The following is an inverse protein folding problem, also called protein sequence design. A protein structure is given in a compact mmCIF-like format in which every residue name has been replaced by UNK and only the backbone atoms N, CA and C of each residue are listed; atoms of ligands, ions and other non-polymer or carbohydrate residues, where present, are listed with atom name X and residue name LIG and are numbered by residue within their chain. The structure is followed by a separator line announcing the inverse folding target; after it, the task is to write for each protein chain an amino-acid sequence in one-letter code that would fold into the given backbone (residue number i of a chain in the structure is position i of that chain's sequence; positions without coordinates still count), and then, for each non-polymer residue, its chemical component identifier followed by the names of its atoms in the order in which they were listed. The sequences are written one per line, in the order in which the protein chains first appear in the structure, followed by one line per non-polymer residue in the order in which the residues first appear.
data_IF_121090244244
#
_entry.id   IF_121090244244
#
_cell.length_a   1.000
_cell.length_b   1.000
_cell.length_c   1.000
_cell.angle_alpha   90.00
_cell.angle_beta   90.00
_cell.angle_gamma   90.00
#
_symmetry.space_group_name_H-M   'P 1'
#
loop_
_entity.id
_entity.type
_entity.pdbx_description
1 polymer ?
#
# COMPACT_ATOMS: atom_id res chain seq x y z
N UNK A 1 -1.23 -25.21 -1.96
CA UNK A 1 0.33 -25.63 -1.70
C UNK A 1 -0.01 -27.02 -1.21
N UNK A 2 0.99 -27.51 -1.35
CA UNK A 2 1.59 -28.79 -0.40
C UNK A 2 2.92 -29.47 0.11
N UNK A 3 3.49 -29.69 0.80
CA UNK A 3 4.59 -30.36 1.14
C UNK A 3 4.69 -31.85 0.54
N UNK A 4 3.68 -32.48 0.59
CA UNK A 4 3.50 -34.20 -0.09
C UNK A 4 2.61 -33.81 -1.00
N UNK A 5 1.53 -33.65 -2.40
CA UNK A 5 0.50 -33.44 -3.17
C UNK A 5 0.00 -34.95 -2.87
N UNK A 6 0.43 -36.10 -2.69
CA UNK A 6 -0.02 -37.34 -2.55
C UNK A 6 -0.75 -36.80 -1.21
N UNK A 7 -0.26 -36.78 -0.45
CA UNK A 7 -0.82 -36.67 1.22
C UNK A 7 -2.32 -35.94 1.30
N UNK A 8 -1.95 -34.36 1.14
CA UNK A 8 -3.02 -33.40 0.26
C UNK A 8 -4.13 -34.15 -0.06
N UNK A 9 -3.92 -34.70 -1.40
CA UNK A 9 -4.78 -35.00 -2.28
C UNK A 9 -5.96 -36.21 -1.56
N UNK A 10 -5.16 -37.35 -0.98
CA UNK A 10 -5.85 -38.04 -0.04
C UNK A 10 -6.66 -37.82 1.28
N UNK A 11 -5.86 -36.24 1.90
CA UNK A 11 -6.76 -35.70 3.01
C UNK A 11 -8.44 -35.44 2.33
N UNK A 12 -8.43 -35.04 0.82
CA UNK A 12 -9.81 -34.65 0.50
C UNK A 12 -10.94 -35.95 0.63
N UNK A 13 -10.14 -37.04 -0.04
CA UNK A 13 -11.19 -38.17 0.06
C UNK A 13 -11.63 -38.15 1.82
N UNK A 14 -11.86 -37.61 3.06
CA UNK A 14 -11.84 -37.75 3.92
C UNK A 14 -13.02 -36.95 4.39
N UNK A 15 -14.02 -36.67 3.45
CA UNK A 15 -14.89 -35.96 3.72
C UNK A 15 -15.66 -35.29 5.14
N UNK A 16 -15.76 -36.59 6.11
CA UNK A 16 -15.98 -36.52 7.38
C UNK A 16 -15.36 -35.08 8.19
N UNK A 17 -14.02 -35.31 7.95
CA UNK A 17 -13.38 -34.50 8.27
C UNK A 17 -13.05 -33.07 7.85
N UNK A 18 -13.81 -32.56 7.03
CA UNK A 18 -13.54 -31.34 5.71
C UNK A 18 -14.64 -30.59 6.47
N UNK A 19 -14.89 -28.77 6.19
CA UNK A 19 -15.04 -28.29 6.22
C UNK A 19 -16.15 -28.05 5.26
N UNK A 20 -17.52 -27.39 5.50
CA UNK A 20 -19.03 -27.53 4.82
C UNK A 20 -18.23 -26.72 3.34
N UNK A 21 -17.69 -25.83 3.65
CA UNK A 21 -16.60 -25.20 2.26
C UNK A 21 -15.90 -26.34 1.33
N UNK A 22 -15.31 -27.17 2.45
CA UNK A 22 -14.41 -28.33 1.53
C UNK A 22 -14.90 -28.98 1.02
N UNK A 23 -16.08 -29.33 1.54
CA UNK A 23 -16.94 -30.58 0.89
C UNK A 23 -17.50 -29.82 -0.21
N UNK A 24 -17.90 -29.10 -0.26
CA UNK A 24 -18.61 -28.42 -1.76
C UNK A 24 -17.81 -28.48 -2.76
N UNK A 25 -16.49 -28.01 -2.78
CA UNK A 25 -15.42 -27.43 -3.38
C UNK A 25 -15.23 -29.06 -3.98
N UNK A 26 -15.00 -30.29 -3.02
CA UNK A 26 -14.66 -31.15 -3.47
C UNK A 26 -16.03 -32.44 -4.32
N UNK A 27 -16.66 -31.92 -4.07
CA UNK A 27 -17.88 -32.83 -4.92
C UNK A 27 -18.03 -31.51 -6.19
N UNK A 28 -17.47 -30.63 -6.31
CA UNK A 28 -18.10 -29.99 -7.58
C UNK A 28 -16.55 -29.96 -8.22
N UNK A 29 -15.50 -30.80 -7.63
CA UNK A 29 -14.45 -30.66 -8.53
C UNK A 29 -14.57 -32.21 -9.78
N UNK A 30 -14.39 -31.36 -10.94
CA UNK A 30 -14.33 -32.70 -11.85
C UNK A 30 -12.90 -32.62 -12.52
N UNK A 31 -12.11 -32.25 -12.62
CA UNK A 31 -10.47 -32.54 -12.48
C UNK A 31 -9.63 -31.68 -11.72
N UNK A 32 -8.47 -32.36 -12.03
CA UNK A 32 -7.34 -31.65 -11.24
C UNK A 32 -6.02 -31.86 -11.89
N UNK A 33 -5.48 -30.36 -11.53
CA UNK A 33 -4.30 -30.21 -12.18
C UNK A 33 -3.10 -29.77 -11.16
N UNK A 34 -1.67 -30.26 -11.42
CA UNK A 34 -0.41 -30.28 -10.30
C UNK A 34 0.64 -29.71 -11.37
N UNK A 35 1.08 -28.77 -10.63
CA UNK A 35 2.24 -28.04 -10.86
C UNK A 35 3.07 -28.62 -9.41
N UNK A 36 4.55 -28.61 -9.59
CA UNK A 36 5.53 -29.51 -8.73
C UNK A 36 6.25 -28.40 -8.95
N UNK A 37 6.92 -27.94 -7.39
CA UNK A 37 8.18 -26.85 -7.28
C UNK A 37 9.03 -27.41 -6.74
N UNK A 38 10.42 -26.68 -7.25
CA UNK A 38 11.59 -27.20 -6.30
C UNK A 38 11.48 -26.85 -4.60
N UNK A 39 10.72 -26.07 -4.16
CA UNK A 39 10.65 -25.75 -2.72
C UNK A 39 8.98 -25.63 -2.00
N UNK A 40 8.99 -25.58 -0.94
CA UNK A 40 7.84 -25.35 -0.01
C UNK A 40 6.87 -24.04 -0.08
N UNK A 41 8.29 -23.30 0.13
CA UNK A 41 8.10 -21.52 -0.21
C UNK A 41 8.19 -21.49 -1.68
N UNK A 42 8.62 -21.60 -2.41
CA UNK A 42 7.98 -21.38 -4.11
C UNK A 42 6.57 -22.11 -4.52
N UNK A 43 6.38 -23.24 -3.66
CA UNK A 43 4.78 -23.70 -3.84
C UNK A 43 4.38 -22.61 -3.27
N UNK A 44 4.07 -21.75 -2.49
CA UNK A 44 3.27 -20.74 -1.67
C UNK A 44 2.78 -19.48 -2.14
N UNK A 45 4.46 -19.05 -3.07
CA UNK A 45 4.41 -18.07 -3.58
C UNK A 45 3.52 -18.31 -5.26
N UNK A 46 3.40 -19.61 -6.00
CA UNK A 46 3.03 -19.67 -6.73
C UNK A 46 1.64 -20.13 -6.52
N UNK A 47 1.31 -20.54 -5.54
CA UNK A 47 -0.46 -20.55 -4.68
C UNK A 47 -0.72 -19.10 -4.72
N UNK A 48 -0.17 -18.23 -4.33
CA UNK A 48 -0.73 -17.02 -3.94
C UNK A 48 -0.91 -16.20 -5.90
N UNK A 49 -0.03 -16.59 -6.10
CA UNK A 49 -0.50 -16.08 -7.81
C UNK A 49 -1.21 -16.06 -8.49
N UNK A 50 -2.12 -17.78 -8.20
CA UNK A 50 -2.94 -18.65 -8.62
C UNK A 50 -4.02 -18.06 -8.47
N UNK A 51 -3.82 -18.11 -6.92
CA UNK A 51 -5.18 -17.66 -6.47
C UNK A 51 -5.72 -15.90 -6.79
N UNK A 52 -4.49 -15.21 -6.95
CA UNK A 52 -4.38 -13.91 -7.56
C UNK A 52 -4.76 -13.89 -9.20
N UNK A 53 -4.72 -14.59 -9.87
CA UNK A 53 -5.10 -15.13 -11.45
C UNK A 53 -6.04 -15.72 -11.86
N UNK A 54 -6.89 -16.93 -11.17
CA UNK A 54 -7.86 -17.24 -11.08
C UNK A 54 -9.30 -17.05 -10.28
N UNK A 55 -8.65 -16.26 -9.47
CA UNK A 55 -9.82 -15.69 -7.70
C UNK A 55 -10.44 -17.40 -8.10
N UNK A 56 -10.33 -18.16 -7.31
CA UNK A 56 -10.92 -19.21 -7.38
C UNK A 56 -12.32 -19.24 -6.33
N UNK A 57 -13.14 -19.85 -6.65
CA UNK A 57 -14.54 -19.36 -5.33
C UNK A 57 -14.38 -19.78 -4.13
N UNK A 58 -13.46 -21.24 -3.79
CA UNK A 58 -13.50 -21.27 -2.41
C UNK A 58 -12.04 -20.82 -1.56
N UNK A 59 -11.69 -20.25 -2.55
CA UNK A 59 -9.99 -19.44 -1.54
C UNK A 59 -10.91 -17.92 -1.21
N UNK A 60 -10.09 -17.59 -0.07
CA UNK A 60 -9.87 -16.27 0.52
C UNK A 60 -9.55 -15.38 -0.56
N UNK A 61 -10.30 -14.35 -1.07
CA UNK A 61 -9.73 -13.11 -2.06
C UNK A 61 -10.02 -12.32 -1.16
N UNK A 62 -8.94 -11.42 -1.87
CA UNK A 62 -8.71 -10.11 -1.49
C UNK A 62 -9.45 -9.41 -2.38
N UNK A 63 -10.17 -8.84 -2.20
CA UNK A 63 -11.37 -7.73 -2.75
C UNK A 63 -10.49 -6.43 -3.62
N UNK A 64 -9.84 -5.82 -2.93
CA UNK A 64 -9.24 -4.90 -3.04
C UNK A 64 -7.50 -5.00 -3.16
N UNK A 65 -6.91 -5.08 -4.12
CA UNK A 65 -5.70 -5.61 -4.70
C UNK A 65 -5.07 -4.51 -5.31
N UNK A 66 -5.20 -3.28 -5.43
CA UNK A 66 -4.71 -2.00 -5.87
C UNK A 66 -3.10 -2.06 -5.59
N UNK A 67 -2.41 -1.65 -6.49
CA UNK A 67 -0.73 -1.45 -6.24
C UNK A 67 -0.62 -0.13 -5.41
N UNK A 68 0.34 0.39 -4.49
CA UNK A 68 0.50 0.82 -3.40
C UNK A 68 1.19 2.56 -4.31
N UNK A 69 1.19 3.47 -4.08
CA UNK A 69 1.85 4.58 -4.58
C UNK A 69 3.20 4.07 -3.69
N UNK A 70 3.91 4.84 -4.22
CA UNK A 70 5.37 5.15 -3.76
C UNK A 70 5.91 6.14 -4.61
N UNK A 71 6.84 7.10 -4.05
CA UNK A 71 7.86 7.75 -4.30
C UNK A 71 9.14 6.91 -5.34
N UNK A 72 9.16 7.85 -6.40
CA UNK A 72 10.27 7.41 -7.30
C UNK A 72 11.08 8.30 -7.54
N UNK A 73 12.69 8.49 -7.06
CA UNK A 73 13.71 8.89 -7.40
C UNK A 73 14.54 8.15 -8.54
N UNK A 74 13.95 9.03 -9.80
CA UNK A 74 14.65 8.49 -11.51
C UNK A 74 16.12 8.48 -11.33
N UNK A 75 16.79 7.69 -12.09
CA UNK A 75 18.20 7.23 -12.40
C UNK A 75 18.49 7.09 -13.45
N UNK A 76 17.86 7.83 -14.46
CA UNK A 76 17.79 7.91 -15.56
C UNK A 76 18.22 9.29 -16.41
N UNK A 77 18.55 10.01 -15.34
CA UNK A 77 18.95 11.53 -16.19
C UNK A 77 20.03 12.65 -14.98
N UNK A 78 20.76 13.13 -15.18
CA UNK A 78 21.42 13.79 -14.83
C UNK A 78 20.91 15.25 -13.43
N UNK A 79 19.74 14.72 -13.94
CA UNK A 79 19.20 15.58 -12.87
C UNK A 79 18.04 14.95 -12.81
N UNK A 80 17.95 14.19 -11.30
CA UNK A 80 16.99 12.97 -11.38
C UNK A 80 15.64 13.42 -10.88
N UNK A 81 14.12 13.11 -11.37
CA UNK A 81 13.38 13.72 -10.97
C UNK A 81 12.75 12.87 -9.91
N UNK A 82 11.46 13.55 -8.84
CA UNK A 82 11.14 13.11 -7.55
C UNK A 82 9.46 13.18 -8.10
N UNK A 83 8.93 11.62 -7.79
CA UNK A 83 7.59 11.43 -8.58
C UNK A 83 6.83 10.48 -7.49
N UNK A 84 5.47 10.40 -8.07
CA UNK A 84 4.62 9.46 -7.57
C UNK A 84 4.33 8.77 -8.33
N UNK A 85 4.86 7.05 -7.97
CA UNK A 85 4.85 5.88 -9.23
C UNK A 85 3.74 5.58 -8.26
N UNK A 86 3.40 4.54 -9.07
CA UNK A 86 2.12 2.71 -8.83
C UNK A 86 1.83 2.57 -9.83
N UNK A 87 2.38 0.81 -9.76
CA UNK A 87 2.08 -0.28 -10.71
C UNK A 87 3.69 -0.81 -10.82
N UNK A 88 3.84 -1.74 -11.85
CA UNK A 88 5.32 -2.25 -11.77
C UNK A 88 6.54 -1.36 -12.19
N UNK A 89 7.62 -1.18 -11.26
CA UNK A 89 9.05 -0.55 -11.47
C UNK A 89 9.90 -0.94 -12.67
N UNK A 90 9.01 -0.53 -13.43
CA UNK A 90 9.94 -0.30 -14.59
C UNK A 90 10.85 0.59 -15.19
N UNK A 91 10.96 1.91 -14.64
CA UNK A 91 11.88 3.29 -14.52
C UNK A 91 12.36 2.85 -14.06
N UNK A 92 14.19 3.27 -14.20
CA UNK A 92 15.42 2.99 -13.36
C UNK A 92 15.36 4.34 -12.27
N UNK A 93 15.53 3.84 -11.10
CA UNK A 93 15.76 4.40 -9.64
C UNK A 93 15.22 3.81 -9.15
N UNK A 94 15.30 4.98 -7.43
CA UNK A 94 14.94 4.25 -6.34
C UNK A 94 13.51 4.04 -5.83
N UNK A 95 12.67 3.24 -5.76
CA UNK A 95 10.97 3.32 -5.07
C UNK A 95 11.34 3.14 -3.99
N UNK A 96 10.61 4.27 -2.88
CA UNK A 96 10.31 4.38 -1.60
C UNK A 96 8.94 4.52 -1.31
N UNK A 97 8.52 3.38 -0.21
CA UNK A 97 7.08 2.70 0.21
C UNK A 97 6.71 1.42 0.66
N UNK A 98 5.88 1.09 -0.23
CA UNK A 98 4.59 1.30 -0.21
C UNK A 98 3.99 2.62 0.54
N UNK A 99 3.45 3.49 0.31
CA UNK A 99 2.24 4.52 1.09
C UNK A 99 0.80 3.87 0.80
N UNK A 100 0.22 4.26 2.29
CA UNK A 100 -0.92 3.57 2.42
C UNK A 100 -1.95 4.51 1.94
N UNK A 101 -2.17 5.46 1.07
CA UNK A 101 -2.73 6.08 0.15
C UNK A 101 -2.32 6.93 -0.67
N UNK A 102 -2.78 7.93 -1.47
CA UNK A 102 -2.13 8.91 -2.58
C UNK A 102 -2.28 10.11 -1.68
N UNK A 103 -3.12 10.45 -0.85
CA UNK A 103 -2.60 11.38 -0.18
C UNK A 103 -1.92 11.81 0.79
N UNK A 104 -0.82 10.37 1.43
CA UNK A 104 0.05 10.60 2.12
C UNK A 104 1.32 10.63 1.51
N UNK A 105 1.12 9.70 0.12
CA UNK A 105 2.56 10.18 -1.15
C UNK A 105 2.41 11.60 -2.00
N UNK A 106 1.18 12.10 -1.66
CA UNK A 106 1.19 13.16 -2.46
C UNK A 106 1.49 14.67 -1.28
N UNK A 107 1.78 14.41 0.31
CA UNK A 107 1.71 14.92 0.90
C UNK A 107 3.59 15.13 0.91
N UNK A 108 3.95 13.72 1.55
CA UNK A 108 5.22 13.42 1.18
C UNK A 108 6.24 14.05 0.40
N UNK A 109 5.83 13.59 -1.10
CA UNK A 109 6.21 14.30 -1.79
C UNK A 109 6.47 15.99 -2.51
N UNK A 110 5.46 16.31 -2.01
CA UNK A 110 5.19 17.89 -1.51
C UNK A 110 6.34 19.06 -0.84
N UNK A 111 6.75 17.57 0.26
CA UNK A 111 7.18 18.07 1.57
C UNK A 111 8.83 17.60 1.42
N UNK A 112 9.42 16.55 0.32
CA UNK A 112 10.93 16.60 -0.39
C UNK A 112 11.20 17.68 -1.72
N UNK A 113 10.01 17.75 -2.04
CA UNK A 113 10.48 19.22 -2.71
C UNK A 113 10.63 20.72 -2.40
N UNK A 114 10.25 20.85 -1.41
CA UNK A 114 10.21 21.86 -0.62
C UNK A 114 11.73 22.36 0.46
N UNK A 115 11.61 20.67 0.71
CA UNK A 115 13.39 20.00 1.53
C UNK A 115 14.16 20.19 0.65
N UNK A 116 14.14 19.41 -0.76
CA UNK A 116 15.18 19.47 -1.06
C UNK A 116 15.66 19.97 -2.68
N UNK A 117 14.46 20.41 -3.09
CA UNK A 117 14.42 21.34 -4.17
C UNK A 117 14.64 20.39 -5.05
N UNK A 118 14.19 19.67 -5.22
CA UNK A 118 13.98 18.19 -6.50
C UNK A 118 13.20 18.74 -7.86
N UNK A 119 13.47 18.44 -8.74
CA UNK A 119 12.22 19.01 -10.29
C UNK A 119 10.81 17.71 -9.88
N UNK A 120 10.44 17.73 -10.59
CA UNK A 120 9.06 16.99 -11.07
C UNK A 120 8.27 17.13 -12.36
N UNK A 121 8.95 18.21 -13.19
CA UNK A 121 8.48 18.10 -14.58
C UNK A 121 9.33 16.67 -15.20
N UNK A 122 8.58 16.40 -16.51
CA UNK A 122 9.02 15.33 -17.01
C UNK A 122 10.12 15.98 -18.42
N UNK A 123 11.49 15.24 -18.62
CA UNK A 123 12.65 15.72 -19.75
C UNK A 123 12.06 16.37 -20.93
N UNK A 124 11.07 15.81 -21.30
CA UNK A 124 10.52 17.04 -22.51
C UNK A 124 10.35 18.30 -22.17
N UNK A 125 8.90 18.67 -20.64
CA UNK A 125 9.09 19.97 -20.20
C UNK A 125 10.38 20.55 -19.70
N UNK A 126 11.88 19.18 -19.17
CA UNK A 126 12.81 20.31 -18.77
C UNK A 126 13.40 20.67 -20.20
N UNK A 127 14.19 20.03 -21.03
CA UNK A 127 14.72 20.16 -22.23
C UNK A 127 13.82 21.86 -22.81
N UNK A 128 12.55 21.52 -22.50
CA UNK A 128 12.02 23.20 -23.45
C UNK A 128 12.38 24.42 -22.59
N UNK A 129 12.46 24.18 -21.26
CA UNK A 129 12.39 25.47 -20.63
C UNK A 129 13.51 26.64 -21.02
N UNK A 130 13.04 28.18 -20.81
CA UNK A 130 13.89 28.95 -21.31
C UNK A 130 13.59 29.48 -19.85
N UNK A 131 12.78 29.61 -19.04
CA UNK A 131 12.63 30.44 -17.61
C UNK A 131 12.20 29.34 -16.63
N UNK A 132 12.97 29.98 -15.10
CA UNK A 132 11.96 29.38 -14.13
C UNK A 132 10.62 28.77 -14.17
N UNK A 133 10.24 27.65 -13.91
CA UNK A 133 8.57 27.80 -13.67
C UNK A 133 7.97 28.44 -12.48
N UNK A 134 7.02 27.68 -12.37
CA UNK A 134 6.18 28.16 -10.80
C UNK A 134 6.91 27.29 -9.77
N UNK A 135 7.43 25.80 -9.89
CA UNK A 135 8.05 25.00 -8.79
C UNK A 135 8.72 25.78 -8.20
N UNK A 136 10.04 26.32 -9.15
CA UNK A 136 10.95 27.35 -8.33
C UNK A 136 10.46 28.33 -7.47
N UNK A 137 9.92 29.48 -8.09
CA UNK A 137 9.13 30.79 -8.16
C UNK A 137 8.45 30.08 -6.11
N UNK A 138 7.97 29.35 -6.48
CA UNK A 138 7.46 28.67 -4.61
C UNK A 138 7.96 27.89 -4.20
N UNK A 139 9.55 28.09 -4.40
CA UNK A 139 10.58 27.33 -3.32
C UNK A 139 10.76 26.01 -3.50
N UNK A 140 10.02 25.26 -4.47
CA UNK A 140 10.15 23.64 -5.11
C UNK A 140 11.00 22.86 -5.59
N UNK A 141 11.93 23.89 -6.01
CA UNK A 141 12.79 23.14 -6.90
C UNK A 141 13.64 24.28 -6.94
N UNK A 142 15.02 23.44 -7.69
CA UNK A 142 16.33 24.56 -7.66
C UNK A 142 16.50 24.78 -9.23
N UNK A 143 15.58 24.95 -10.15
CA UNK A 143 15.19 24.96 -11.30
C UNK A 143 16.67 24.75 -12.20
N UNK A 144 16.87 23.41 -12.22
CA UNK A 144 18.32 22.97 -12.46
C UNK A 144 18.16 23.55 -14.57
N UNK A 145 16.59 22.86 -15.05
CA UNK A 145 16.29 23.27 -16.69
C UNK A 145 16.33 24.84 -16.70
N UNK A 146 17.06 25.44 -16.27
CA UNK A 146 17.22 26.95 -17.03
C UNK A 146 19.05 27.03 -16.16
N UNK A 147 19.85 26.20 -15.24
CA UNK A 147 20.75 26.26 -15.23
C UNK A 147 21.45 27.27 -13.86
N UNK A 148 20.68 27.50 -13.07
CA UNK A 148 20.03 28.14 -11.55
C UNK A 148 20.84 27.30 -10.74
N UNK A 149 21.11 25.93 -10.93
CA UNK A 149 21.88 25.28 -9.97
C UNK A 149 22.87 24.25 -10.38
N UNK A 150 23.83 24.11 -10.16
CA UNK A 150 25.21 23.38 -11.08
C UNK A 150 24.65 21.56 -10.98
N UNK A 151 25.01 20.77 -11.78
CA UNK A 151 24.86 19.49 -11.62
C UNK A 151 25.56 18.74 -10.14
N UNK A 152 26.49 19.21 -9.75
CA UNK A 152 27.16 18.69 -8.75
C UNK A 152 26.06 19.15 -7.59
N UNK A 153 25.85 20.13 -7.45
CA UNK A 153 24.88 20.78 -6.36
C UNK A 153 23.45 19.92 -6.65
N UNK A 154 22.78 19.58 -7.43
CA UNK A 154 21.81 19.21 -7.40
C UNK A 154 21.36 17.37 -7.17
N UNK A 155 22.60 16.88 -7.41
CA UNK A 155 23.14 15.41 -6.90
C UNK A 155 23.50 15.34 -5.56
N UNK A 156 23.86 16.37 -4.68
CA UNK A 156 24.32 16.38 -3.35
C UNK A 156 22.53 16.50 -2.66
N UNK A 157 21.68 17.42 -3.39
CA UNK A 157 20.33 17.88 -2.93
C UNK A 157 19.28 16.27 -2.81
N UNK A 158 19.74 15.41 -4.03
CA UNK A 158 19.13 14.05 -4.47
C UNK A 158 19.87 13.03 -3.75
N UNK A 159 21.31 13.17 -3.31
CA UNK A 159 21.68 12.13 -2.11
C UNK A 159 21.15 12.45 -0.73
N UNK A 160 21.31 13.69 -0.21
CA UNK A 160 20.37 13.68 1.06
C UNK A 160 19.01 13.44 0.69
N UNK A 161 18.13 13.63 0.03
CA UNK A 161 16.35 13.36 -0.53
C UNK A 161 16.79 11.52 -0.19
N UNK A 162 17.54 10.47 -0.83
CA UNK A 162 17.60 9.80 -0.72
C UNK A 162 18.26 8.92 0.49
N UNK A 163 19.11 9.75 1.56
CA UNK A 163 19.51 9.16 2.69
C UNK A 163 18.50 9.95 3.57
N UNK A 164 17.26 10.97 3.29
CA UNK A 164 16.25 11.04 4.25
C UNK A 164 15.39 9.62 4.23
N UNK A 165 14.58 9.57 2.89
CA UNK A 165 13.94 8.47 2.93
C UNK A 165 14.47 6.96 3.65
N UNK A 166 15.84 6.75 3.23
CA UNK A 166 16.41 5.75 3.83
C UNK A 166 16.60 5.89 5.28
N UNK A 167 16.37 6.87 6.12
CA UNK A 167 16.33 7.05 7.53
C UNK A 167 17.31 7.86 8.14
N UNK A 168 18.32 8.42 7.31
CA UNK A 168 19.30 9.57 7.44
C UNK A 168 18.83 11.20 8.80
N UNK A 169 17.83 10.77 8.93
CA UNK A 169 16.80 12.52 8.66
C UNK A 169 18.13 13.33 9.78
N UNK A 170 18.06 12.70 11.36
CA UNK A 170 18.54 13.41 11.92
C UNK A 170 19.94 13.88 11.36
N UNK A 171 20.93 13.00 10.68
CA UNK A 171 22.46 13.56 10.29
C UNK A 171 21.99 15.35 9.42
N UNK A 172 20.82 14.54 8.60
CA UNK A 172 20.60 15.85 7.64
C UNK A 172 19.90 17.19 8.17
N UNK A 173 18.86 16.76 9.15
CA UNK A 173 18.64 18.00 10.39
C UNK A 173 19.94 18.81 10.89
N UNK A 174 20.65 17.94 11.36
CA UNK A 174 21.91 18.78 12.01
C UNK A 174 22.82 19.53 10.92
N UNK A 175 23.02 18.58 9.81
CA UNK A 175 23.63 19.61 8.46
C UNK A 175 23.09 20.96 8.44
N UNK A 176 21.29 20.92 8.18
CA UNK A 176 20.76 21.88 7.40
C UNK A 176 20.81 23.28 8.94
N UNK A 177 20.71 23.00 9.97
CA UNK A 177 21.19 23.56 10.64
C UNK A 177 22.42 24.62 11.24
N UNK A 178 23.12 23.63 11.05
CA UNK A 178 24.40 23.81 10.62
C UNK A 178 24.98 24.79 9.88
N UNK A 179 24.56 24.52 7.92
CA UNK A 179 23.98 25.46 7.42
C UNK A 179 23.63 26.87 7.46
N UNK A 180 22.04 26.74 8.55
CA UNK A 180 21.26 27.87 8.85
C UNK A 180 22.63 28.66 9.63
N UNK A 181 23.35 28.03 10.60
CA UNK A 181 24.26 28.97 11.26
C UNK A 181 25.00 29.88 10.19
N UNK A 182 25.77 29.04 9.96
CA UNK A 182 26.93 29.46 9.22
C UNK A 182 26.38 30.76 8.11
N UNK A 183 25.58 30.76 7.35
CA UNK A 183 24.54 31.54 6.73
C UNK A 183 24.17 32.75 7.70
N UNK A 184 23.61 32.46 9.28
CA UNK A 184 23.65 33.69 9.62
C UNK A 184 24.46 34.65 10.53
N UNK A 185 25.76 33.79 10.46
CA UNK A 185 26.68 33.98 10.79
C UNK A 185 27.62 35.23 10.36
N UNK A 186 27.65 34.66 8.47
CA UNK A 186 27.88 35.88 7.41
C UNK A 186 26.42 36.58 6.94
N UNK A 187 25.63 36.85 7.72
CA UNK A 187 24.49 37.69 7.80
C UNK A 187 23.75 37.58 6.29
N UNK A 188 23.93 36.76 5.75
CA UNK A 188 22.85 36.17 4.72
C UNK A 188 21.82 35.43 4.99
N UNK A 189 20.74 36.10 5.61
CA UNK A 189 19.50 35.82 5.93
C UNK A 189 18.43 35.15 5.12
N UNK A 190 18.93 35.62 4.08
CA UNK A 190 17.43 34.90 2.83
C UNK A 190 18.38 33.12 2.96
N UNK A 191 19.64 33.47 2.96
CA UNK A 191 19.78 31.81 3.23
C UNK A 191 19.45 31.15 4.47
N UNK A 192 19.59 31.44 5.17
CA UNK A 192 19.63 31.21 6.95
C UNK A 192 18.11 30.94 6.64
N UNK A 193 17.01 31.70 6.46
CA UNK A 193 15.41 31.54 6.22
C UNK A 193 15.40 30.30 5.14
N UNK A 194 15.72 29.49 4.49
CA UNK A 194 15.41 29.04 3.54
C UNK A 194 15.82 27.59 4.21
N UNK A 195 17.46 27.39 5.06
CA UNK A 195 17.47 26.36 5.98
C UNK A 195 16.57 26.05 6.86
N UNK A 196 16.09 27.08 7.78
CA UNK A 196 15.19 26.97 8.59
C UNK A 196 13.63 26.37 8.06
N UNK A 197 13.47 26.50 6.70
CA UNK A 197 12.16 26.40 6.27
C UNK A 197 12.38 24.88 5.69
N UNK A 198 13.48 24.94 5.55
CA UNK A 198 13.49 23.05 5.11
C UNK A 198 13.81 22.23 6.17
N UNK A 199 14.41 22.94 7.43
CA UNK A 199 13.87 21.96 8.63
C UNK A 199 12.58 21.31 9.07
N UNK A 200 11.97 22.71 9.05
CA UNK A 200 9.95 22.71 9.22
C UNK A 200 9.74 22.17 8.57
N UNK A 201 9.81 21.71 7.27
CA UNK A 201 9.39 20.41 6.48
C UNK A 201 10.06 19.50 6.45
N UNK A 202 10.82 18.63 6.75
CA UNK A 202 11.45 17.76 7.41
C UNK A 202 10.62 17.47 9.23
N UNK A 203 10.90 18.24 9.74
CA UNK A 203 10.43 18.07 11.08
C UNK A 203 8.70 17.68 11.18
N UNK A 204 8.21 18.42 9.95
CA UNK A 204 6.27 18.08 9.35
C UNK A 204 6.43 16.74 9.40
N UNK A 205 6.92 15.87 8.57
CA UNK A 205 7.40 14.47 8.33
C UNK A 205 7.14 14.03 9.39
N UNK A 206 7.67 13.91 10.04
CA UNK A 206 8.71 13.06 11.78
C UNK A 206 7.44 13.34 12.13
N UNK A 207 7.23 14.66 12.45
CA UNK A 207 5.86 15.22 13.80
C UNK A 207 4.66 14.16 13.71
N UNK A 208 3.82 14.06 12.02
CA UNK A 208 2.40 13.92 11.78
C UNK A 208 2.53 12.53 11.86
N UNK A 209 3.42 11.83 12.48
CA UNK A 209 3.88 10.33 11.71
C UNK A 209 3.07 9.19 13.54
N UNK A 210 3.00 10.34 14.34
CA UNK A 210 2.59 9.67 16.04
C UNK A 210 2.93 8.55 16.85
N UNK A 211 3.96 7.88 16.13
CA UNK A 211 4.36 6.17 16.80
C UNK A 211 5.58 6.28 15.95
N UNK A 212 6.31 6.83 15.91
CA UNK A 212 7.93 6.90 15.71
C UNK A 212 8.69 6.10 16.83
N UNK A 213 8.48 4.73 17.09
CA UNK A 213 8.99 3.73 17.65
C UNK A 213 10.66 3.55 17.46
N UNK A 214 11.63 4.08 18.87
CA UNK A 214 12.69 3.98 18.09
C UNK A 214 13.16 2.54 17.95
N UNK A 215 13.67 2.24 17.09
CA UNK A 215 14.61 1.07 17.04
C UNK A 215 13.64 0.30 15.67
N UNK A 216 12.82 0.82 15.46
CA UNK A 216 12.44 -0.09 13.61
C UNK A 216 12.00 0.68 12.83
N UNK A 217 13.21 -0.12 11.76
CA UNK A 217 13.94 0.97 10.88
C UNK A 217 12.51 0.30 9.82
N UNK A 218 12.49 -0.50 9.64
CA UNK A 218 11.21 -1.23 8.47
C UNK A 218 10.67 -1.86 8.56
N UNK A 219 9.42 -1.76 8.91
CA UNK A 219 8.32 -3.23 9.41
C UNK A 219 7.00 -2.96 8.77
N UNK A 220 6.08 -3.71 8.65
CA UNK A 220 4.65 -3.94 8.43
C UNK A 220 4.02 -4.49 9.48
N UNK A 221 2.65 -3.60 10.30
CA UNK A 221 2.35 -4.09 11.21
C UNK A 221 0.76 -4.67 10.62
N UNK A 222 0.93 -5.91 11.06
CA UNK A 222 -0.82 -6.71 10.13
C UNK A 222 -1.69 -7.24 11.47
N UNK A 223 -2.77 -6.35 11.31
CA UNK A 223 -3.47 -6.84 12.58
C UNK A 223 -5.06 -7.58 11.82
N UNK A 224 -5.65 -8.21 12.44
CA UNK A 224 -7.07 -9.32 11.76
C UNK A 224 -7.75 -8.65 13.15
N UNK A 225 -9.14 -8.73 13.07
CA UNK A 225 -9.98 -8.33 13.70
C UNK A 225 -11.77 -9.21 12.77
N UNK A 226 -12.31 -9.75 13.85
CA UNK A 226 -13.49 -10.65 12.97
C UNK A 226 -14.62 -10.37 13.82
N UNK A 227 -15.84 -10.02 13.64
CA UNK A 227 -17.11 -9.73 13.94
C UNK A 227 -17.92 -9.98 12.78
N UNK A 228 -19.32 -10.63 13.55
CA UNK A 228 -20.19 -10.49 12.45
C UNK A 228 -20.34 -11.55 11.18
N UNK A 229 -19.35 -12.55 11.46
CA UNK A 229 -18.75 -13.26 10.15
C UNK A 229 -18.02 -12.36 8.94
N UNK A 230 -17.89 -11.02 9.27
CA UNK A 230 -16.72 -10.50 8.39
C UNK A 230 -15.64 -10.00 8.95
N UNK A 231 -14.37 -10.27 8.25
CA UNK A 231 -13.15 -9.98 8.64
C UNK A 231 -12.56 -8.56 7.86
N UNK A 232 -12.24 -7.60 9.20
CA UNK A 232 -10.79 -6.88 8.75
C UNK A 232 -9.54 -6.84 8.87
N UNK A 233 -8.84 -6.63 8.20
CA UNK A 233 -7.05 -7.12 8.08
C UNK A 233 -6.82 -5.24 7.84
N UNK A 234 -6.26 -4.96 8.59
CA UNK A 234 -5.50 -3.78 9.02
C UNK A 234 -3.83 -3.82 9.05
N UNK A 235 -3.20 -3.09 7.68
CA UNK A 235 -2.02 -3.08 7.75
C UNK A 235 -1.75 -1.30 7.84
N UNK A 236 -0.61 -1.77 8.69
CA UNK A 236 0.10 -0.08 8.53
C UNK A 236 1.57 -0.40 7.91
N UNK A 237 2.38 0.71 7.18
CA UNK A 237 3.53 0.72 6.85
C UNK A 237 4.12 1.41 7.62
N UNK A 238 5.88 1.00 8.02
CA UNK A 238 6.63 1.49 8.50
C UNK A 238 8.21 1.69 7.47
N UNK A 239 8.22 2.82 7.49
CA UNK A 239 9.64 2.86 6.28
C UNK A 239 10.21 4.13 7.36
N UNK A 240 11.97 3.40 7.20
CA UNK A 240 12.48 4.34 7.84
C UNK A 240 12.59 4.99 9.45
N UNK A 241 11.58 4.37 10.07
CA UNK A 241 11.04 4.57 10.97
C UNK A 241 9.83 5.66 11.69
N UNK A 242 8.98 5.93 9.94
CA UNK A 242 8.38 6.89 10.12
C UNK A 242 7.30 6.08 9.51
N UNK A 243 6.09 6.31 10.21
CA UNK A 243 4.66 5.74 9.70
C UNK A 243 3.84 5.80 7.95
N UNK A 244 4.33 5.49 6.62
CA UNK A 244 4.10 5.72 5.67
C UNK A 244 1.92 5.48 5.52
N UNK A 245 1.62 5.62 6.68
CA UNK A 245 0.03 5.68 6.85
C UNK A 245 -0.58 4.17 6.84
N UNK A 246 -1.57 3.39 6.95
CA UNK A 246 -2.55 2.41 7.18
C UNK A 246 -3.51 2.13 6.05
N UNK A 247 -3.97 1.14 5.59
CA UNK A 247 -5.12 0.58 4.85
C UNK A 247 -5.83 -0.61 5.83
N UNK A 248 -7.22 -0.32 5.76
CA UNK A 248 -8.07 -1.51 5.67
C UNK A 248 -8.11 -2.06 4.83
N UNK A 249 -8.63 -3.59 4.56
CA UNK A 249 -8.83 -4.90 3.80
C UNK A 249 -9.96 -5.50 4.38
N UNK A 250 -11.00 -5.70 3.39
CA UNK A 250 -12.17 -6.86 4.06
C UNK A 250 -12.43 -8.38 3.14
N UNK A 251 -11.36 -8.98 3.30
CA UNK A 251 -11.20 -10.18 2.37
C UNK A 251 -12.32 -11.22 2.74
N UNK A 252 -12.83 -11.69 1.22
CA UNK A 252 -14.18 -12.25 0.94
C UNK A 252 -13.47 -13.82 1.76
N UNK A 253 -14.40 -13.98 2.70
CA UNK A 253 -14.34 -15.78 2.90
C UNK A 253 -15.14 -16.70 3.31
N UNK A 254 -15.41 -17.91 3.74
CA UNK A 254 -16.21 -18.47 4.42
C UNK A 254 -16.51 -17.59 5.74
N UNK A 255 -17.86 -17.87 6.78
CA UNK A 255 -17.64 -17.26 7.84
C UNK A 255 -17.01 -18.80 8.82
N UNK A 256 -16.99 -19.63 8.50
CA UNK A 256 -16.04 -20.72 9.46
C UNK A 256 -14.62 -20.47 9.77
N UNK A 257 -14.45 -19.57 8.70
CA UNK A 257 -12.36 -19.26 8.44
C UNK A 257 -12.15 -18.31 9.85
N UNK A 258 -11.39 -18.63 10.49
CA UNK A 258 -10.67 -17.99 11.50
C UNK A 258 -9.61 -17.08 11.39
N UNK A 259 -9.73 -15.91 12.43
CA UNK A 259 -8.57 -15.40 11.81
C UNK A 259 -7.08 -15.53 11.61
N UNK A 260 -6.78 -16.70 11.90
CA UNK A 260 -5.34 -17.06 11.53
C UNK A 260 -4.90 -17.56 9.76
N UNK A 261 -6.57 -18.57 9.67
CA UNK A 261 -6.41 -18.53 8.08
C UNK A 261 -6.77 -17.83 7.66
N UNK A 262 -7.33 -16.61 7.62
CA UNK A 262 -7.44 -15.02 7.35
C UNK A 262 -6.06 -14.62 6.79
N UNK A 263 -5.25 -14.38 7.84
CA UNK A 263 -4.34 -13.88 7.97
C UNK A 263 -3.42 -14.32 6.71
N UNK A 264 -3.23 -16.34 6.93
CA UNK A 264 -2.11 -16.63 6.83
C UNK A 264 -2.16 -16.63 4.74
N UNK A 265 -3.70 -16.65 4.45
CA UNK A 265 -4.16 -16.32 2.89
C UNK A 265 -3.56 -14.76 2.56
N UNK A 266 -4.05 -14.17 3.71
CA UNK A 266 -3.69 -12.49 3.30
C UNK A 266 -2.36 -12.17 2.78
N UNK A 267 -1.64 -12.83 3.72
CA UNK A 267 0.27 -12.49 4.03
C UNK A 267 0.62 -13.03 2.64
N UNK A 268 -0.16 -14.49 2.03
CA UNK A 268 0.11 -14.66 1.02
C UNK A 268 0.28 -13.59 -0.25
N UNK A 269 -1.14 -13.60 -0.38
CA UNK A 269 -1.94 -12.77 -1.47
C UNK A 269 -1.21 -11.50 -1.63
N UNK A 270 -1.19 -10.74 -0.07
CA UNK A 270 -0.60 -9.48 -0.29
C UNK A 270 0.91 -9.07 -0.96
N UNK A 271 1.92 -10.26 -0.63
CA UNK A 271 3.23 -9.83 -0.67
C UNK A 271 3.19 -10.82 -1.98
N UNK A 272 2.16 -11.27 -2.82
CA UNK A 272 2.32 -11.78 -4.14
C UNK A 272 2.30 -10.29 -5.07
N UNK A 273 2.30 -9.34 -4.53
CA UNK A 273 2.39 -7.45 -5.44
C UNK A 273 3.38 -6.85 -4.37
N UNK A 274 4.06 -6.77 -2.97
CA UNK A 274 4.27 -5.97 -2.20
C UNK A 274 5.73 -6.71 -2.06
N UNK A 275 6.72 -5.90 -2.16
CA UNK A 275 8.05 -6.12 -1.90
C UNK A 275 7.85 -6.30 -0.16
N UNK A 276 8.51 -7.58 0.43
CA UNK A 276 7.77 -7.42 2.29
C UNK A 276 8.87 -6.96 2.98
N UNK A 277 9.23 -5.88 4.11
CA UNK A 277 10.16 -5.13 4.70
C UNK A 277 10.79 -6.29 5.16
N UNK A 278 11.86 -5.89 5.84
CA UNK A 278 12.48 -6.95 7.25
C UNK A 278 11.98 -7.41 8.09
N UNK A 279 10.70 -6.45 8.74
CA UNK A 279 10.32 -7.60 9.67
C UNK A 279 8.53 -7.08 9.53
N UNK A 280 8.06 -8.65 9.35
CA UNK A 280 6.16 -8.15 9.55
C UNK A 280 6.10 -8.73 10.76
N UNK A 281 5.39 -8.06 11.17
CA UNK A 281 4.42 -7.80 12.61
C UNK A 281 2.94 -8.23 12.63
N UNK A 282 2.45 -9.33 13.69
CA UNK A 282 1.17 -9.74 13.01
C UNK A 282 0.90 -10.14 14.45
N UNK A 283 -0.78 -9.95 14.01
CA UNK A 283 -1.85 -10.11 16.04
C UNK A 283 -1.76 -11.76 16.01
N UNK A 284 -2.26 -12.28 15.05
CA UNK A 284 -2.42 -13.62 14.97
C UNK A 284 -1.34 -14.50 14.80
N UNK A 285 -0.91 -15.41 15.18
CA UNK A 285 -0.04 -16.41 14.47
C UNK A 285 -0.73 -17.29 13.18
N UNK A 286 0.07 -17.46 12.17
CA UNK A 286 -0.55 -17.93 10.89
C UNK A 286 0.29 -19.43 10.81
N UNK A 287 -1.02 -20.37 10.53
CA UNK A 287 -0.49 -21.93 10.63
C UNK A 287 0.77 -22.28 10.13
N UNK A 288 0.74 -21.19 9.14
CA UNK A 288 2.34 -21.36 7.91
C UNK A 288 3.27 -20.71 8.46
N UNK A 289 3.33 -19.64 9.60
CA UNK A 289 3.76 -18.32 10.17
C UNK A 289 6.04 -19.02 9.23
N UNK A 290 6.32 -20.27 9.46
CA UNK A 290 7.69 -20.55 9.33
C UNK A 290 7.94 -20.22 7.90
N UNK A 291 7.03 -21.32 6.87
CA UNK A 291 7.11 -21.36 5.71
C UNK A 291 6.50 -19.76 4.75
N UNK A 292 5.71 -19.04 5.39
CA UNK A 292 5.43 -17.83 5.27
C UNK A 292 6.70 -17.22 5.20
N UNK A 293 7.33 -17.14 6.44
CA UNK A 293 8.21 -16.43 6.83
C UNK A 293 9.54 -16.41 5.30
N UNK A 294 10.15 -17.99 5.08
CA UNK A 294 11.23 -18.16 4.35
C UNK A 294 10.79 -17.89 3.10
N UNK A 295 9.28 -17.98 2.25
CA UNK A 295 8.52 -17.06 1.50
C UNK A 295 8.79 -16.21 0.84
N UNK A 296 8.67 -14.83 2.21
CA UNK A 296 8.44 -13.52 1.96
C UNK A 296 10.09 -13.33 2.23
N UNK A 297 11.24 -14.41 2.77
CA UNK A 297 12.37 -14.21 2.30
C UNK A 297 13.25 -14.50 1.22
N UNK A 298 12.85 -15.42 0.62
CA UNK A 298 12.83 -15.56 -0.89
C UNK A 298 12.54 -14.55 -2.19
N UNK A 299 11.08 -14.11 -1.52
CA UNK A 299 11.13 -13.11 -2.58
C UNK A 299 11.61 -11.25 -2.82
N UNK A 300 11.82 -11.36 -1.02
CA UNK A 300 12.60 -10.12 -0.94
C UNK A 300 14.05 -10.32 -1.05
N UNK A 301 14.67 -11.68 -1.09
CA UNK A 301 15.82 -11.78 -1.89
C UNK A 301 16.82 -11.06 -0.16
N UNK A 302 16.28 -11.22 0.96
CA UNK A 302 16.62 -11.24 1.60
C UNK A 302 16.27 -11.98 3.05
N UNK A 303 16.60 -11.65 4.49
CA UNK A 303 16.08 -12.65 5.34
C UNK A 303 14.92 -11.31 6.15
N UNK A 304 13.22 -11.87 6.03
CA UNK A 304 12.32 -11.23 6.65
C UNK A 304 11.76 -12.21 7.60
N UNK A 305 11.75 -11.10 9.20
CA UNK A 305 11.11 -11.80 10.01
C UNK A 305 9.71 -11.55 10.35
N UNK A 306 8.74 -12.89 10.24
CA UNK A 306 7.56 -12.82 10.65
C UNK A 306 7.53 -13.25 11.82
N UNK A 307 6.81 -12.09 12.56
CA UNK A 307 6.83 -12.32 14.39
C UNK A 307 5.57 -11.63 14.82
N UNK A 308 4.87 -12.32 16.25
CA UNK A 308 4.13 -12.17 16.39
C UNK A 308 4.52 -11.22 18.14
N UNK A 309 5.07 -9.84 18.11
CA UNK A 309 4.82 -9.63 19.17
C UNK A 309 4.03 -9.79 20.41
N UNK A 310 4.91 -10.18 22.04
CA UNK A 310 3.94 -10.76 22.95
C UNK A 310 3.92 -9.63 24.30
N UNK A 311 5.03 -8.48 24.39
CA UNK A 311 5.33 -7.19 24.99
C UNK A 311 5.91 -6.45 24.64
N UNK A 312 6.62 -5.77 25.24
CA UNK A 312 7.04 -4.19 24.55
C UNK A 312 6.36 -3.36 23.92
N UNK A 313 7.00 -2.30 23.33
CA UNK A 313 6.80 -1.26 21.88
C UNK A 313 6.26 -2.19 21.36
N UNK A 314 6.61 -2.93 20.44
CA UNK A 314 6.46 -3.69 19.22
C UNK A 314 4.58 -4.06 19.53
N UNK A 315 4.50 -4.74 20.85
CA UNK A 315 3.04 -5.25 21.28
C UNK A 315 2.23 -4.00 20.99
N UNK A 316 2.70 -2.86 21.85
CA UNK A 316 1.72 -1.88 21.56
C UNK A 316 1.31 -1.22 19.77
N UNK A 317 2.56 -1.45 19.19
CA UNK A 317 1.98 -1.30 17.83
C UNK A 317 0.85 -2.51 16.91
N UNK A 318 1.18 -3.40 17.63
CA UNK A 318 0.23 -4.61 16.97
C UNK A 318 -1.45 -4.38 17.86
N UNK A 319 -1.35 -3.84 18.90
CA UNK A 319 -2.69 -3.05 19.68
C UNK A 319 -3.16 -2.13 19.14
N UNK A 320 -2.52 -1.38 18.82
CA UNK A 320 -2.79 -0.16 18.18
C UNK A 320 -3.46 -0.49 16.58
N UNK A 321 -2.39 -1.30 15.78
CA UNK A 321 -3.01 -1.84 14.66
C UNK A 321 -4.61 -2.94 14.84
N UNK A 322 -4.72 -3.36 15.68
CA UNK A 322 -6.41 -3.81 16.14
C UNK A 322 -7.25 -3.43 16.39
N UNK A 323 -7.23 -1.79 17.48
CA UNK A 323 -8.16 -1.40 17.58
C UNK A 323 -8.79 -0.44 16.22
N UNK A 324 -7.60 -0.09 15.29
CA UNK A 324 -8.14 0.71 13.61
C UNK A 324 -8.48 -0.42 13.06
N UNK A 325 -8.17 -1.89 13.05
CA UNK A 325 -9.31 -3.42 12.55
C UNK A 325 -10.18 -3.30 13.19
N UNK A 326 -10.44 -2.94 14.20
CA UNK A 326 -11.69 -2.55 15.08
C UNK A 326 -12.82 -1.57 14.33
N UNK A 327 -12.19 -0.39 14.50
CA UNK A 327 -13.07 0.64 14.32
C UNK A 327 -12.96 0.65 12.54
N UNK A 328 -12.57 0.52 11.60
CA UNK A 328 -12.79 0.35 10.22
C UNK A 328 -13.95 -0.77 9.75
N UNK A 329 -13.66 -2.07 10.75
CA UNK A 329 -14.82 -3.19 10.64
C UNK A 329 -16.18 -2.55 10.99
N UNK A 330 -16.43 -2.24 11.77
CA UNK A 330 -17.48 -1.37 12.95
C UNK A 330 -17.91 -0.40 11.72
N UNK A 331 -17.48 0.14 11.24
CA UNK A 331 -17.59 1.57 9.66
C UNK A 331 -18.16 1.06 8.66
N UNK A 332 -17.53 -0.18 7.77
CA UNK A 332 -17.88 -1.19 7.13
C UNK A 332 -19.13 -1.99 7.44
N UNK A 333 -19.64 -2.37 8.37
CA UNK A 333 -20.63 -3.06 8.99
C UNK A 333 -22.25 -1.91 9.13
N UNK A 334 -21.91 -0.99 10.26
CA UNK A 334 -22.92 0.40 9.63
C UNK A 334 -22.82 0.56 8.48
N UNK A 335 -21.86 0.82 7.63
CA UNK A 335 -22.26 1.64 6.01
C UNK A 335 -23.09 0.51 5.65
N UNK A 336 -22.51 -1.00 5.66
CA UNK A 336 -23.62 -2.26 4.58
C UNK A 336 -25.04 -2.08 5.13
N UNK A 337 -25.03 -2.04 6.59
CA UNK A 337 -26.47 -2.25 7.29
C UNK A 337 -27.71 -1.43 6.46
N UNK A 338 -26.48 0.26 6.67
CA UNK A 338 -27.40 1.35 5.95
C UNK A 338 -27.81 1.21 4.44
N UNK A 339 -26.21 0.55 3.65
CA UNK A 339 -26.71 0.41 2.14
C UNK A 339 -27.88 -0.54 2.06
N UNK A 340 -28.23 -1.85 2.77
CA UNK A 340 -29.12 -2.59 2.61
C UNK A 340 -30.63 -1.71 2.66
N UNK A 341 -30.94 -1.10 3.93
CA UNK A 341 -31.99 -0.49 3.94
C UNK A 341 -32.25 0.42 2.59
N UNK A 342 -31.33 1.16 2.49
CA UNK A 342 -31.71 1.70 0.94
C UNK A 342 -31.99 0.87 -0.11
N UNK A 343 -31.94 -0.06 -0.58
CA UNK A 343 -31.76 -1.18 -1.19
C UNK A 343 -33.14 -1.78 -1.53
N UNK A 344 -33.23 -2.23 0.18
CA UNK A 344 -35.15 -2.61 0.35
C UNK A 344 -36.00 -0.91 -0.05
N UNK A 345 -35.39 -0.28 0.36
CA UNK A 345 -36.61 0.99 0.04
C UNK A 345 -36.67 1.34 -1.23
N UNK A 346 -35.65 0.80 -2.27
CA UNK A 346 -35.80 1.11 -3.49
C UNK A 346 -36.56 0.41 -3.94
N UNK A 347 -36.10 -1.09 -3.82
CA UNK A 347 -36.82 -2.02 -4.01
C UNK A 347 -39.03 -2.34 -3.95
N UNK A 348 -39.33 -1.15 -2.93
CA UNK A 348 -40.55 -0.83 -2.82
C UNK A 348 -40.98 0.01 -3.42
N UNK A 349 -40.07 1.43 -3.49
CA UNK A 349 -40.43 2.24 -4.34
C UNK A 349 -40.45 2.18 -5.56
N UNK A 350 -39.97 0.90 -6.31
CA UNK A 350 -39.77 0.74 -7.63
C UNK A 350 -40.57 -0.43 -7.97
N UNK A 351 -41.27 -1.65 -6.90
CA UNK A 351 -42.25 -2.27 -6.83
C UNK A 351 -41.32 -3.90 -7.61
N UNK A 352 -40.25 -3.71 -7.12
CA UNK A 352 -39.09 -5.10 -7.05
C UNK A 352 -39.45 -6.50 -6.55
N UNK A 353 -39.31 -7.04 -7.02
CA UNK A 353 -39.56 -8.59 -6.16
C UNK A 353 -38.44 -8.78 -4.99
N UNK A 354 -37.71 -8.07 -5.06
CA UNK A 354 -36.38 -7.79 -3.85
C UNK A 354 -35.64 -6.63 -4.00
N UNK A 355 -34.46 -6.94 -2.82
CA UNK A 355 -33.49 -5.46 -2.99
C UNK A 355 -32.67 -5.76 -4.05
N UNK A 356 -32.56 -4.87 -5.21
CA UNK A 356 -31.24 -5.06 -5.92
C UNK A 356 -29.94 -5.73 -5.75
N UNK A 357 -29.50 -6.69 -6.43
CA UNK A 357 -27.96 -6.87 -6.49
C UNK A 357 -26.94 -6.06 -6.94
N UNK A 358 -27.36 -5.81 -8.28
CA UNK A 358 -26.44 -4.72 -8.68
C UNK A 358 -27.36 -3.29 -9.55
N UNK A 359 -27.00 -2.20 -9.42
CA UNK A 359 -27.91 -1.37 -10.16
C UNK A 359 -26.52 -0.41 -10.60
N UNK A 360 -26.49 -0.38 -12.08
CA UNK A 360 -25.79 0.11 -12.72
C UNK A 360 -26.55 1.65 -13.44
N UNK A 361 -25.75 2.53 -13.07
CA UNK A 361 -26.12 4.27 -13.59
C UNK A 361 -25.07 4.23 -14.29
N UNK A 362 -25.85 5.15 -15.69
CA UNK A 362 -25.20 5.21 -16.91
C UNK A 362 -25.30 7.21 -16.74
N UNK A 363 -24.41 7.82 -17.27
CA UNK A 363 -24.31 9.15 -17.54
C UNK A 363 -23.70 9.66 -18.58
N UNK A 364 -24.30 10.84 -19.26
CA UNK A 364 -24.27 10.87 -20.39
C UNK A 364 -24.10 11.91 -20.73
N UNK A 365 -22.65 12.86 -20.83
CA UNK A 365 -22.47 14.14 -21.24
C UNK A 365 -22.35 14.40 -22.34
N UNK A 366 -22.24 16.24 -22.90
CA UNK A 366 -22.06 16.45 -24.28
C UNK A 366 -21.30 17.87 -24.24
N UNK A 367 -20.87 18.53 -25.00
CA UNK A 367 -20.96 19.59 -25.50
C UNK A 367 -21.94 20.01 -26.50
N UNK A 368 -23.52 20.80 -26.49
CA UNK A 368 -23.85 21.24 -27.49
C UNK A 368 -24.09 20.15 -28.54
N UNK A 369 -24.07 18.89 -27.91
CA UNK A 369 -24.68 17.46 -29.16
C UNK A 369 -23.11 16.99 -29.91
N UNK A 370 -21.83 17.71 -29.47
CA UNK A 370 -20.33 17.46 -29.98
C UNK A 370 -19.65 16.74 -28.68
N UNK A 371 -18.91 15.94 -28.76
CA UNK A 371 -17.57 15.71 -28.04
C UNK A 371 -18.79 14.74 -26.96
N UNK A 372 -19.32 13.92 -27.36
CA UNK A 372 -19.91 12.73 -26.10
C UNK A 372 -19.31 11.95 -25.61
N UNK A 373 -19.09 12.08 -24.03
CA UNK A 373 -18.81 11.47 -22.88
C UNK A 373 -19.72 10.45 -22.39
N UNK A 374 -19.59 9.14 -22.34
CA UNK A 374 -20.42 8.27 -21.36
C UNK A 374 -19.60 8.13 -20.15
N UNK A 375 -20.48 7.86 -18.97
CA UNK A 375 -19.64 7.42 -17.61
C UNK A 375 -20.66 6.34 -17.52
N UNK A 376 -20.25 4.87 -16.79
CA UNK A 376 -21.33 3.99 -16.23
C UNK A 376 -20.56 3.63 -14.74
N UNK A 377 -21.34 3.86 -13.78
CA UNK A 377 -20.67 3.35 -12.45
C UNK A 377 -21.84 2.11 -12.17
N UNK A 378 -21.39 1.33 -11.06
CA UNK A 378 -21.84 -0.01 -10.88
C UNK A 378 -22.36 0.05 -8.92
N UNK A 379 -23.27 -0.09 -8.71
CA UNK A 379 -23.87 -0.22 -6.77
C UNK A 379 -23.65 -1.70 -6.86
N UNK A 380 -23.85 -1.88 -5.47
CA UNK A 380 -24.69 -3.53 -5.17
C UNK A 380 -24.88 -3.06 -3.65
N UNK A 381 -25.00 -4.34 -2.91
CA UNK A 381 -24.82 -4.89 -1.48
C UNK A 381 -23.97 -4.18 -0.75
N UNK A 382 -22.69 -4.19 -1.17
CA UNK A 382 -21.71 -3.61 -0.39
C UNK A 382 -21.25 -1.98 -0.96
N UNK A 383 -21.93 -1.45 -1.41
CA UNK A 383 -21.79 -0.11 -2.35
C UNK A 383 -21.11 -0.05 -3.69
N UNK A 384 -20.28 0.72 -3.35
CA UNK A 384 -19.88 1.28 -5.36
C UNK A 384 -18.83 -0.47 -5.46
N UNK A 385 -19.04 -0.72 -6.93
CA UNK A 385 -18.03 -1.65 -7.63
C UNK A 385 -17.23 -1.06 -8.91
N UNK A 386 -16.02 -0.20 -7.67
CA UNK A 386 -15.29 0.24 -8.65
C UNK A 386 -14.60 -0.22 -10.14
N UNK A 387 -14.77 -1.49 -9.61
CA UNK A 387 -13.91 -2.37 -11.16
C UNK A 387 -14.65 -2.28 -12.13
N UNK A 388 -15.90 -2.37 -12.45
CA UNK A 388 -17.01 -2.33 -13.25
C UNK A 388 -16.94 -1.36 -13.49
N UNK A 389 -16.56 -0.12 -13.21
CA UNK A 389 -16.86 1.58 -13.52
C UNK A 389 -16.45 1.14 -15.31
N UNK A 390 -17.04 2.56 -16.40
CA UNK A 390 -16.69 2.03 -17.61
C UNK A 390 -16.71 3.90 -17.81
N UNK A 391 -15.85 4.21 -18.51
CA UNK A 391 -15.90 5.84 -19.15
C UNK A 391 -15.49 5.35 -20.50
#
# INVERSE_FOLDING_TARGET
KAKSLKKRVTSYTKLARQSNRMRRMIMETASMEFVTTHTEAEALLLEADFIKRYRPRYNILLRDDKSFPSILLTGDHAFPQVLKHRGAQTRKGDYFGPFASVWAVNETLATLQRAFLLRSCSDTVFAARTRPCLQHQIKRCSAPCVDRISETDYQASVADARAFLTGGSRKIQQQFADLMQEASDAEAFEQAAGYRDRIRALTRIQARHGINLQGIGEADVIAVHQAGGQTCVQVFFFRAGANYGNRAYFPSHSRDDDAEMVLDAFLGQFYSKALPPKTVMVSHSPPNRQLMGEALSVRAGRTVRLMRPQRGSKRNLVKHALANALDALGRRMAESASQRRLLEGLALALDLDGAPERIEVYDNSHVSGTKAVGAMIVAGPEGFIKKAYRK
#
